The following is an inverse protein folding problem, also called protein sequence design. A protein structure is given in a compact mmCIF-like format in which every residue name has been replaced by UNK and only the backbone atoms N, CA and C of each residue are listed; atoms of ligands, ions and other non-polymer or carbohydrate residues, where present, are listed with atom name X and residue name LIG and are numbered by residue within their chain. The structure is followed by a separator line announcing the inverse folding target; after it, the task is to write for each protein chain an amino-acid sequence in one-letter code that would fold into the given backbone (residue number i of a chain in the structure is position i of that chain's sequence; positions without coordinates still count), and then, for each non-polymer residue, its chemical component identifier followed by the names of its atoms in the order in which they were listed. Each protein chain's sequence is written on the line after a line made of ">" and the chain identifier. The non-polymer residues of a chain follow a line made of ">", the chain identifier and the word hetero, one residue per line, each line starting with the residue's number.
data_IF_677816541151
#
_entry.id   IF_677816541151
#
_cell.length_a   1.000
_cell.length_b   1.000
_cell.length_c   1.000
_cell.angle_alpha   90.00
_cell.angle_beta   90.00
_cell.angle_gamma   90.00
#
_symmetry.space_group_name_H-M   'P 1'
#
loop_
_entity.id
_entity.type
_entity.pdbx_description
1 polymer ?
#
# COMPACT_ATOMS: atom_id res chain seq x y z
N UNK A 1 9.55 -63.70 -13.99
CA UNK A 1 9.39 -61.96 -14.46
C UNK A 1 8.77 -61.58 -13.68
N UNK A 2 9.79 -60.58 -13.12
CA UNK A 2 9.19 -59.11 -12.14
C UNK A 2 8.30 -57.75 -12.54
N UNK A 3 7.24 -57.65 -12.27
CA UNK A 3 6.09 -56.95 -12.42
C UNK A 3 6.30 -55.67 -12.20
N UNK A 4 7.18 -54.88 -12.30
CA UNK A 4 7.19 -53.18 -12.10
C UNK A 4 5.92 -52.41 -12.36
N UNK A 5 5.30 -52.55 -10.52
CA UNK A 5 3.88 -51.43 -10.42
C UNK A 5 4.51 -50.24 -10.75
N UNK A 6 4.09 -49.04 -11.74
CA UNK A 6 4.33 -47.85 -11.83
C UNK A 6 3.29 -47.08 -11.00
N UNK A 7 3.37 -46.27 -9.91
CA UNK A 7 2.63 -45.92 -8.63
C UNK A 7 2.80 -44.48 -9.69
N UNK A 8 1.70 -43.91 -10.42
CA UNK A 8 1.14 -42.68 -10.55
C UNK A 8 0.84 -41.67 -9.52
N UNK A 9 1.76 -40.78 -9.08
CA UNK A 9 1.30 -39.60 -8.07
C UNK A 9 0.93 -38.51 -8.58
N UNK A 10 -0.48 -38.90 -8.68
CA UNK A 10 -1.14 -37.40 -9.16
C UNK A 10 -0.96 -36.22 -8.06
N UNK A 11 -0.21 -35.39 -8.78
CA UNK A 11 0.07 -34.06 -8.00
C UNK A 11 -1.64 -32.97 -8.17
N UNK A 12 -2.33 -33.33 -7.74
CA UNK A 12 -3.44 -32.30 -7.23
C UNK A 12 -2.75 -30.96 -6.95
N UNK A 13 -2.71 -30.09 -7.67
CA UNK A 13 -2.32 -28.51 -7.71
C UNK A 13 -3.26 -27.79 -6.90
N UNK A 14 -3.92 -27.75 -6.06
CA UNK A 14 -4.68 -26.91 -5.57
C UNK A 14 -4.92 -25.34 -5.83
N UNK A 15 -5.55 -25.13 -6.69
CA UNK A 15 -5.71 -23.99 -6.87
C UNK A 15 -6.51 -22.84 -6.18
N UNK A 16 -5.77 -22.33 -5.63
CA UNK A 16 -6.17 -21.71 -4.44
C UNK A 16 -6.42 -20.09 -5.22
N UNK A 17 -7.88 -20.29 -5.67
CA UNK A 17 -8.71 -18.78 -5.85
C UNK A 17 -8.52 -17.86 -4.71
N UNK A 18 -7.87 -16.46 -5.35
CA UNK A 18 -7.93 -15.47 -4.43
C UNK A 18 -9.70 -15.48 -4.05
N UNK A 19 -9.64 -14.89 -2.30
CA UNK A 19 -10.74 -14.54 -1.93
C UNK A 19 -11.32 -13.15 -2.47
N UNK A 20 -12.41 -12.85 -2.91
CA UNK A 20 -13.13 -11.56 -3.55
C UNK A 20 -14.09 -11.11 -2.71
N UNK A 21 -14.21 -9.98 -1.75
CA UNK A 21 -15.10 -9.52 -0.75
C UNK A 21 -15.76 -8.05 -1.37
N UNK A 22 -17.30 -8.28 -1.14
CA UNK A 22 -17.86 -7.00 -1.60
C UNK A 22 -18.42 -6.44 0.07
N UNK A 23 -18.19 -4.79 -0.78
CA UNK A 23 -18.47 -3.84 0.51
C UNK A 23 -19.61 -3.33 -0.20
N UNK A 24 -20.65 -3.12 0.97
CA UNK A 24 -21.71 -2.07 0.87
C UNK A 24 -21.44 -0.06 1.41
N UNK A 25 -20.70 0.83 0.74
CA UNK A 25 -20.48 1.96 0.93
C UNK A 25 -21.86 2.75 1.74
N UNK A 26 -21.72 3.74 2.23
CA UNK A 26 -22.33 5.18 2.84
C UNK A 26 -23.32 5.45 1.83
N UNK A 27 -22.57 5.85 0.66
CA UNK A 27 -23.15 6.25 -0.37
C UNK A 27 -24.43 5.42 -1.05
N UNK A 28 -24.32 4.14 -0.68
CA UNK A 28 -25.20 2.74 -1.49
C UNK A 28 -24.27 2.35 -2.75
N UNK A 29 -23.25 2.48 -3.20
CA UNK A 29 -22.45 2.01 -4.14
C UNK A 29 -21.79 1.11 -3.41
N UNK A 30 -21.02 -0.04 -4.33
CA UNK A 30 -20.39 -1.26 -3.95
C UNK A 30 -18.71 -0.97 -4.40
N UNK A 31 -18.03 -1.61 -3.43
CA UNK A 31 -16.53 -1.93 -3.74
C UNK A 31 -15.98 -3.23 -3.80
N UNK A 32 -15.45 -4.06 -4.45
CA UNK A 32 -15.49 -5.20 -4.90
C UNK A 32 -13.43 -5.40 -4.07
N UNK A 33 -13.17 -5.69 -3.53
CA UNK A 33 -11.62 -5.94 -3.36
C UNK A 33 -11.42 -7.36 -3.34
N UNK A 34 -10.45 -7.54 -4.14
CA UNK A 34 -9.35 -9.11 -4.42
C UNK A 34 -8.35 -8.94 -3.46
N UNK A 35 -8.17 -10.36 -3.03
CA UNK A 35 -6.90 -10.54 -2.32
C UNK A 35 -6.06 -11.02 -3.16
N UNK A 36 -4.51 -10.40 -2.68
CA UNK A 36 -3.60 -10.86 -3.18
C UNK A 36 -2.63 -10.39 -2.32
N UNK A 37 -2.04 -11.30 -1.59
CA UNK A 37 -1.53 -11.31 -0.46
C UNK A 37 0.35 -10.99 -0.83
N UNK A 38 0.72 -10.08 -0.50
CA UNK A 38 2.32 -10.32 -0.49
C UNK A 38 3.29 -11.08 0.40
N UNK A 39 4.26 -11.45 0.68
CA UNK A 39 4.90 -12.54 1.30
C UNK A 39 4.80 -11.46 3.11
N UNK A 40 4.21 -12.06 3.61
CA UNK A 40 4.03 -11.90 5.24
C UNK A 40 4.08 -12.96 5.83
N UNK A 41 5.13 -12.83 6.64
CA UNK A 41 5.70 -14.07 7.81
C UNK A 41 6.24 -13.49 8.88
N UNK A 42 6.56 -14.13 9.79
CA UNK A 42 7.76 -13.51 10.96
C UNK A 42 8.82 -12.85 10.58
N UNK A 43 9.19 -13.15 10.01
CA UNK A 43 10.84 -12.38 9.11
C UNK A 43 10.21 -11.02 8.31
N UNK A 44 9.07 -10.54 8.01
CA UNK A 44 8.70 -9.23 7.78
C UNK A 44 8.22 -8.61 9.16
N UNK A 45 7.24 -8.79 9.94
CA UNK A 45 7.02 -8.74 11.16
C UNK A 45 8.20 -8.30 12.03
N UNK A 46 8.78 -8.94 12.34
CA UNK A 46 9.90 -8.22 12.94
C UNK A 46 10.84 -7.49 12.24
N UNK A 47 11.19 -7.73 10.84
CA UNK A 47 11.97 -6.59 10.18
C UNK A 47 10.98 -4.96 10.07
N UNK A 48 9.50 -4.70 10.15
CA UNK A 48 9.06 -4.04 10.45
C UNK A 48 9.26 -3.69 12.07
N UNK A 49 9.48 -4.38 13.14
CA UNK A 49 9.59 -3.43 14.51
C UNK A 49 10.74 -2.92 14.46
N UNK A 50 11.95 -3.48 13.80
CA UNK A 50 12.90 -3.34 14.06
C UNK A 50 12.93 -1.49 13.42
N UNK A 51 12.47 -1.36 11.97
CA UNK A 51 12.35 -0.26 11.52
C UNK A 51 11.45 0.59 12.42
N UNK A 52 10.44 0.22 13.22
CA UNK A 52 9.61 1.59 14.25
C UNK A 52 10.33 2.00 15.23
N UNK A 53 11.42 0.73 15.63
CA UNK A 53 12.29 0.98 16.95
C UNK A 53 13.53 1.90 16.23
N UNK A 54 13.95 1.52 15.35
CA UNK A 54 15.06 2.81 14.31
C UNK A 54 14.49 3.93 14.18
N UNK A 55 13.47 4.17 13.27
CA UNK A 55 13.07 5.54 13.01
C UNK A 55 12.32 6.00 13.73
N UNK A 56 11.30 5.46 14.82
CA UNK A 56 10.11 6.15 15.33
C UNK A 56 10.67 5.91 16.83
N UNK A 57 11.40 5.31 17.34
CA UNK A 57 11.93 5.46 18.76
C UNK A 57 10.84 4.27 19.44
N UNK A 58 10.23 3.89 18.93
CA UNK A 58 8.78 3.08 19.74
C UNK A 58 9.30 1.21 19.67
N UNK A 59 8.49 0.53 20.67
CA UNK A 59 8.90 -0.73 20.71
C UNK A 59 7.38 -1.37 21.12
N UNK A 60 6.49 -1.53 20.05
CA UNK A 60 5.08 -2.05 20.03
C UNK A 60 5.06 -3.13 20.34
N UNK A 61 4.25 -4.15 20.80
CA UNK A 61 3.92 -5.48 21.08
C UNK A 61 3.72 -6.09 20.09
N UNK A 62 2.77 -5.50 18.66
CA UNK A 62 2.18 -5.83 17.99
C UNK A 62 2.47 -4.65 16.79
N UNK A 63 2.57 -4.79 15.20
CA UNK A 63 2.70 -3.72 14.32
C UNK A 63 1.60 -3.46 13.72
N UNK A 64 0.15 -3.64 14.29
CA UNK A 64 -0.77 -2.94 14.22
C UNK A 64 -0.68 -1.29 14.34
N UNK A 65 -1.77 -0.88 13.81
CA UNK A 65 -1.68 0.71 13.68
C UNK A 65 -2.90 1.58 14.05
N UNK A 66 -3.16 2.33 14.64
CA UNK A 66 -4.41 2.90 13.80
C UNK A 66 -4.56 4.13 12.81
N UNK A 67 -5.15 3.90 11.78
CA UNK A 67 -5.13 4.78 10.30
C UNK A 67 -5.85 5.88 10.79
N UNK A 68 -5.40 6.94 10.58
CA UNK A 68 -5.30 8.62 10.59
C UNK A 68 -5.44 9.13 9.01
N UNK A 69 -3.91 8.76 8.17
CA UNK A 69 -3.52 9.13 6.93
C UNK A 69 -4.29 7.65 6.02
N UNK A 70 -4.34 8.19 4.66
CA UNK A 70 -4.81 7.73 3.20
C UNK A 70 -3.74 7.99 2.59
N UNK A 71 -2.70 7.66 1.74
CA UNK A 71 -1.45 7.98 1.13
C UNK A 71 -1.71 7.76 0.03
N UNK A 72 -2.03 8.28 -1.46
CA UNK A 72 -1.91 7.87 -3.03
C UNK A 72 -1.16 7.59 -3.58
N UNK A 73 -0.71 6.93 -4.22
CA UNK A 73 0.99 7.05 -4.75
C UNK A 73 1.07 6.27 -6.10
N UNK A 74 1.68 6.04 -6.98
CA UNK A 74 2.18 5.54 -8.03
C UNK A 74 3.08 4.21 -8.07
N UNK A 75 3.16 3.18 -8.62
CA UNK A 75 4.19 2.50 -8.19
C UNK A 75 5.36 2.75 -10.16
N UNK A 76 5.28 3.70 -10.41
CA UNK A 76 6.19 4.19 -11.17
C UNK A 76 6.19 2.67 -12.82
N UNK A 77 5.29 1.87 -12.39
CA UNK A 77 5.27 0.88 -13.44
C UNK A 77 3.80 0.69 -14.14
N UNK A 78 4.33 -0.19 -15.71
CA UNK A 78 2.55 -0.25 -16.15
C UNK A 78 2.19 -1.30 -16.03
N UNK A 79 2.60 -2.49 -15.78
CA UNK A 79 2.56 -3.90 -15.04
C UNK A 79 1.96 -3.96 -14.03
N UNK A 80 0.80 -4.80 -13.90
CA UNK A 80 0.38 -4.89 -12.71
C UNK A 80 1.13 -6.20 -11.49
N UNK A 81 1.51 -7.13 -12.69
CA UNK A 81 2.82 -8.30 -11.90
C UNK A 81 3.97 -7.82 -11.70
N UNK A 82 4.97 -6.66 -12.62
CA UNK A 82 5.54 -6.43 -12.06
C UNK A 82 5.79 -5.30 -10.68
N UNK A 83 4.87 -4.85 -10.84
CA UNK A 83 4.02 -3.95 -10.09
C UNK A 83 4.18 -4.99 -8.32
N UNK A 84 3.30 -5.82 -8.64
CA UNK A 84 2.87 -6.92 -7.38
C UNK A 84 4.08 -7.17 -6.59
N UNK A 85 5.20 -7.79 -7.81
CA UNK A 85 6.50 -8.65 -7.51
C UNK A 85 7.77 -7.74 -6.46
N UNK A 86 7.75 -6.04 -7.05
CA UNK A 86 8.10 -5.58 -6.49
C UNK A 86 7.74 -5.18 -4.50
N UNK A 87 6.90 -5.67 -4.47
CA UNK A 87 6.08 -5.21 -3.56
C UNK A 87 6.05 -7.09 -2.45
N UNK A 88 6.55 -7.77 -3.21
CA UNK A 88 5.84 -8.57 -2.85
C UNK A 88 6.83 -9.74 -1.84
N UNK A 89 8.57 -9.56 -1.96
CA UNK A 89 9.28 -10.07 -1.10
C UNK A 89 9.20 -9.32 0.38
N UNK A 90 9.45 -9.82 1.19
CA UNK A 90 9.69 -9.27 2.88
C UNK A 90 11.05 -8.47 2.80
N UNK A 91 12.18 -8.74 2.03
CA UNK A 91 13.37 -7.99 2.37
C UNK A 91 13.53 -6.88 0.58
N UNK A 92 14.16 -5.64 0.97
CA UNK A 92 13.99 -4.75 -0.09
C UNK A 92 14.95 -5.26 -1.45
N UNK A 93 14.55 -4.98 -2.17
CA UNK A 93 15.20 -5.33 -3.61
C UNK A 93 16.78 -4.53 -3.87
N UNK A 94 17.22 -5.29 -4.12
CA UNK A 94 19.07 -4.77 -4.58
C UNK A 94 18.97 -3.39 -4.86
N UNK A 95 18.48 -2.96 -5.65
CA UNK A 95 17.89 -1.90 -7.04
C UNK A 95 17.56 -0.87 -5.87
N UNK A 96 17.10 -0.91 -5.03
CA UNK A 96 16.55 0.56 -3.94
C UNK A 96 17.68 0.84 -3.48
N UNK A 97 18.67 0.84 -3.38
CA UNK A 97 19.81 2.02 -3.31
C UNK A 97 19.77 3.03 -2.48
N UNK A 98 18.64 4.18 -3.05
CA UNK A 98 18.40 5.46 -2.12
C UNK A 98 17.49 5.24 -0.80
N UNK A 99 16.98 4.09 -0.28
CA UNK A 99 16.53 3.52 1.04
C UNK A 99 16.45 2.40 1.71
N UNK A 100 18.11 2.06 0.83
CA UNK A 100 18.50 0.61 1.70
C UNK A 100 19.75 1.01 3.18
N UNK A 101 19.96 1.76 2.96
CA UNK A 101 20.13 2.17 4.55
C UNK A 101 19.90 2.49 5.46
N UNK A 102 18.70 2.70 5.36
CA UNK A 102 17.56 3.09 6.34
C UNK A 102 17.01 1.69 7.12
N UNK A 103 16.65 0.39 5.99
CA UNK A 103 16.02 -0.99 6.59
C UNK A 103 16.45 -1.87 5.68
N UNK A 104 16.55 -3.00 6.14
CA UNK A 104 16.36 -4.39 5.11
C UNK A 104 14.94 -4.86 4.79
N UNK A 105 14.24 -3.85 5.81
CA UNK A 105 12.32 -4.63 5.10
C UNK A 105 12.38 -3.97 3.69
N UNK A 106 11.46 -4.13 3.09
CA UNK A 106 10.77 -4.12 1.63
C UNK A 106 10.11 -3.26 1.85
N UNK A 107 9.55 -2.08 0.82
CA UNK A 107 8.31 -0.91 0.82
C UNK A 107 7.15 -2.23 0.54
N UNK A 108 6.04 -1.66 1.05
CA UNK A 108 5.03 -2.82 0.74
C UNK A 108 3.93 -1.35 1.13
N UNK A 109 3.00 -1.72 0.84
CA UNK A 109 1.24 -1.07 0.26
C UNK A 109 0.24 -1.85 0.53
N UNK A 110 -0.81 -1.16 1.18
CA UNK A 110 -1.92 -2.14 1.83
C UNK A 110 -2.76 -2.24 0.44
N UNK A 111 -3.19 -2.02 -0.65
CA UNK A 111 -3.43 -2.30 -1.66
C UNK A 111 -3.05 -1.55 -2.73
N UNK A 112 -3.31 -2.41 -3.91
CA UNK A 112 -2.91 -2.10 -5.45
C UNK A 112 -3.97 -2.24 -6.31
N UNK A 113 -4.24 -1.16 -6.64
CA UNK A 113 -4.75 -0.80 -8.13
C UNK A 113 -4.50 -0.81 -9.59
N UNK A 114 -5.15 -1.96 -10.22
CA UNK A 114 -4.91 -2.34 -11.46
C UNK A 114 -5.86 -1.10 -12.74
N UNK A 115 -4.81 -1.15 -13.51
CA UNK A 115 -5.17 0.32 -14.31
C UNK A 115 -6.46 0.26 -14.75
N UNK A 116 -7.07 -1.46 -15.04
CA UNK A 116 -9.09 -1.35 -15.27
C UNK A 116 -9.38 -0.91 -14.11
N UNK A 117 -8.89 -0.29 -12.76
CA UNK A 117 -9.76 -0.22 -11.51
C UNK A 117 -9.85 -1.23 -10.63
N UNK A 118 -9.18 -2.42 -11.14
CA UNK A 118 -9.48 -3.94 -9.95
C UNK A 118 -9.09 -3.32 -8.91
N UNK A 119 -9.08 -3.66 -7.44
CA UNK A 119 -8.72 -3.40 -6.67
C UNK A 119 -7.93 -4.80 -5.70
N UNK A 120 -7.04 -4.71 -5.01
CA UNK A 120 -6.42 -5.76 -4.41
C UNK A 120 -5.89 -5.40 -3.29
N UNK A 121 -6.33 -6.52 -2.36
CA UNK A 121 -5.19 -5.76 -0.83
C UNK A 121 -4.42 -6.99 -0.53
N UNK A 122 -2.83 -6.48 -0.27
CA UNK A 122 -2.42 -6.83 -0.05
C UNK A 122 -1.43 -7.43 0.83
N UNK A 123 -2.07 -6.45 2.28
CA UNK A 123 -1.52 -7.25 3.45
C UNK A 123 -3.17 -6.48 4.30
N UNK A 124 -2.93 -7.15 5.53
CA UNK A 124 -3.80 -6.34 6.93
C UNK A 124 -3.56 -4.95 6.72
N UNK A 125 -5.16 -3.87 6.46
CA UNK A 125 -5.30 -2.39 6.41
C UNK A 125 -4.88 -1.68 7.78
N UNK A 126 -4.96 -2.45 8.90
CA UNK A 126 -4.36 -2.09 9.84
C UNK A 126 -2.90 -2.29 10.47
N UNK A 127 -2.24 -2.63 9.69
CA UNK A 127 -0.49 -3.16 9.85
C UNK A 127 0.29 -2.68 9.42
N UNK A 128 1.48 -2.03 9.89
CA UNK A 128 2.48 -0.96 9.44
C UNK A 128 2.79 -1.76 7.93
N UNK A 129 2.97 -0.85 7.02
CA UNK A 129 3.30 -1.06 5.82
C UNK A 129 4.46 0.32 5.30
N UNK A 130 5.73 -0.29 4.75
CA UNK A 130 7.03 0.76 4.50
C UNK A 130 6.68 1.38 3.17
N UNK A 131 6.04 2.06 2.88
CA UNK A 131 5.39 3.10 1.65
C UNK A 131 5.71 4.80 1.95
N UNK A 132 5.64 5.29 3.55
CA UNK A 132 5.40 6.65 3.15
C UNK A 132 7.07 6.98 4.73
N UNK A 133 8.15 7.71 4.52
CA UNK A 133 8.75 8.18 5.18
C UNK A 133 7.54 8.92 6.55
N UNK A 134 8.12 8.33 7.67
CA UNK A 134 7.88 9.44 8.88
C UNK A 134 6.41 9.36 9.61
N UNK A 135 5.38 8.66 8.48
CA UNK A 135 4.11 8.25 8.69
C UNK A 135 4.00 7.09 8.49
N UNK A 136 4.60 6.07 8.07
CA UNK A 136 3.82 4.74 7.81
C UNK A 136 3.47 3.88 9.02
N UNK A 137 3.34 4.60 10.54
CA UNK A 137 2.94 4.13 11.40
C UNK A 137 1.43 4.71 12.09
N UNK A 138 1.10 5.82 11.16
CA UNK A 138 -0.59 5.67 10.92
C UNK A 138 -1.27 5.84 9.52
N UNK A 139 -0.39 5.70 8.73
CA UNK A 139 -1.06 5.70 7.45
C UNK A 139 -1.25 4.26 6.40
N UNK A 140 -2.49 4.32 5.68
CA UNK A 140 -2.45 3.52 4.96
C UNK A 140 -2.08 3.47 3.20
N UNK A 141 -1.69 2.68 2.74
CA UNK A 141 -0.86 3.28 1.37
C UNK A 141 -1.66 2.38 0.43
N UNK A 142 -1.81 3.27 -0.87
CA UNK A 142 -3.00 2.74 -1.92
C UNK A 142 -1.95 2.84 -3.15
N UNK A 143 -1.19 1.45 -3.85
CA UNK A 143 -0.11 2.05 -4.55
C UNK A 143 -1.22 2.18 -6.21
N UNK A 144 -1.20 2.51 -7.30
CA UNK A 144 -2.00 2.68 -8.31
C UNK A 144 -1.16 1.95 -9.44
N UNK A 145 -0.93 0.90 -10.37
CA UNK A 145 -0.33 0.98 -11.81
C UNK A 145 -0.07 1.56 -12.40
N UNK A 146 1.18 2.58 -12.62
CA UNK A 146 1.01 3.63 -13.80
C UNK A 146 2.18 4.45 -13.13
N UNK A 147 2.03 5.85 -13.44
CA UNK A 147 3.18 6.90 -13.33
C UNK A 147 4.66 6.42 -14.13
N UNK A 148 4.51 6.13 -15.30
CA UNK A 148 5.64 5.50 -16.41
C UNK A 148 6.70 6.49 -16.18
N UNK A 149 8.07 5.30 -15.70
CA UNK A 149 9.10 5.47 -15.38
C UNK A 149 9.59 6.85 -14.29
N UNK A 150 8.45 7.09 -13.32
CA UNK A 150 7.60 8.24 -12.17
C UNK A 150 8.01 9.62 -13.27
N UNK A 151 7.50 9.33 -14.25
CA UNK A 151 7.70 10.86 -14.78
C UNK A 151 6.33 11.24 -15.59
N UNK A 152 5.22 10.17 -16.15
CA UNK A 152 3.94 10.47 -16.16
C UNK A 152 2.29 10.69 -15.74
N UNK A 153 2.08 11.56 -15.27
CA UNK A 153 1.06 11.46 -14.95
C UNK A 153 -0.37 10.50 -15.34
N UNK A 154 -0.28 9.17 -16.04
CA UNK A 154 -0.88 8.60 -16.64
C UNK A 154 -1.74 7.44 -16.01
N UNK A 155 -2.15 7.67 -14.72
CA UNK A 155 -3.78 7.00 -14.25
C UNK A 155 -4.69 7.33 -14.76
N UNK A 156 -5.37 6.12 -15.19
CA UNK A 156 -6.71 5.95 -15.71
C UNK A 156 -7.69 6.24 -14.92
N UNK A 157 -8.74 6.77 -15.63
CA UNK A 157 -9.96 7.17 -15.06
C UNK A 157 -10.90 5.92 -14.27
N UNK A 158 -10.43 4.50 -14.55
CA UNK A 158 -10.94 3.36 -13.71
C UNK A 158 -10.22 3.54 -12.88
N UNK A 159 -8.96 4.27 -12.50
CA UNK A 159 -8.22 4.07 -11.27
C UNK A 159 -8.66 5.44 -10.57
N UNK A 160 -9.11 5.97 -11.00
CA UNK A 160 -9.76 7.53 -9.68
C UNK A 160 -11.36 6.72 -9.53
N UNK A 161 -12.00 6.23 -10.14
CA UNK A 161 -13.42 5.63 -9.73
C UNK A 161 -13.23 4.69 -8.31
N UNK A 162 -12.17 3.86 -8.51
CA UNK A 162 -11.65 2.96 -7.87
C UNK A 162 -10.77 3.27 -6.66
N UNK A 163 -10.14 4.46 -6.53
CA UNK A 163 -10.04 5.29 -5.51
C UNK A 163 -10.60 6.26 -4.71
N UNK A 164 -11.64 6.77 -5.34
CA UNK A 164 -12.90 7.18 -4.87
C UNK A 164 -13.61 6.66 -3.96
N UNK A 165 -13.93 5.14 -4.27
CA UNK A 165 -14.39 3.96 -3.94
C UNK A 165 -13.54 3.83 -2.47
N UNK A 166 -12.38 3.51 -2.59
CA UNK A 166 -11.48 2.36 -1.64
C UNK A 166 -11.12 4.02 -0.68
N UNK A 167 -11.47 5.47 -0.90
CA UNK A 167 -11.01 6.15 0.54
C UNK A 167 -12.40 6.07 1.14
N UNK A 168 -13.74 6.36 0.28
CA UNK A 168 -14.71 6.07 1.42
C UNK A 168 -14.97 5.00 2.13
N UNK A 169 -14.71 4.28 1.70
CA UNK A 169 -14.30 2.56 2.57
C UNK A 169 -13.58 2.45 3.04
N UNK A 170 -12.58 3.04 3.50
CA UNK A 170 -11.86 3.33 4.38
C UNK A 170 -11.87 4.21 5.29
N UNK A 171 -12.56 5.14 5.35
CA UNK A 171 -13.14 6.36 6.11
C UNK A 171 -13.99 5.72 6.59
N UNK A 172 -14.74 4.90 6.24
CA UNK A 172 -16.28 4.25 7.27
C UNK A 172 -15.61 3.31 7.84
N UNK A 173 -14.61 2.37 7.40
CA UNK A 173 -14.20 1.77 8.26
C UNK A 173 -12.87 1.94 9.13
N UNK A 174 -12.58 3.08 8.99
CA UNK A 174 -11.70 3.59 10.24
C UNK A 174 -12.43 5.56 10.13
N UNK A 175 -13.14 5.72 10.55
CA UNK A 175 -13.60 7.10 11.53
C UNK A 175 -12.41 7.68 11.68
N UNK A 176 -11.21 7.25 12.42
CA UNK A 176 -10.21 8.21 12.64
C UNK A 176 -9.40 8.24 11.46
N UNK A 177 -9.17 8.29 9.99
CA UNK A 177 -8.86 8.64 9.62
C UNK A 177 -9.35 10.06 9.18
N UNK A 178 -8.31 11.22 9.18
CA UNK A 178 -8.41 12.65 8.89
C UNK A 178 -7.78 13.05 7.57
N UNK A 179 -7.26 12.78 7.27
CA UNK A 179 -6.01 13.27 6.23
C UNK A 179 -5.83 12.27 4.98
N UNK A 180 -6.11 12.75 4.00
CA UNK A 180 -5.94 12.38 2.19
C UNK A 180 -4.66 12.75 1.86
N UNK A 181 -3.39 12.37 1.39
CA UNK A 181 -2.63 13.24 0.82
C UNK A 181 -1.85 12.11 -0.16
N UNK A 182 -1.14 13.26 -1.46
CA UNK A 182 -0.21 12.09 -1.80
C UNK A 182 1.11 11.97 -1.69
N UNK A 183 1.73 11.12 -2.25
CA UNK A 183 2.88 11.05 -1.60
C UNK A 183 4.28 12.24 -1.64
N UNK A 184 3.88 12.60 -2.91
CA UNK A 184 4.84 14.15 -3.45
C UNK A 184 4.54 15.22 -1.93
N UNK A 185 3.33 14.67 -1.44
CA UNK A 185 3.01 15.85 -0.36
C UNK A 185 3.51 15.60 1.26
N UNK A 186 4.21 14.38 1.24
CA UNK A 186 4.40 13.98 2.62
C UNK A 186 5.12 14.58 3.60
N UNK A 187 5.92 15.30 3.13
CA UNK A 187 7.15 16.38 3.42
C UNK A 187 6.87 17.60 4.07
N UNK A 188 5.39 17.83 3.85
CA UNK A 188 4.67 19.25 4.46
C UNK A 188 3.92 18.42 5.63
N UNK A 189 3.95 17.38 5.81
CA UNK A 189 3.33 16.86 7.32
C UNK A 189 4.27 17.02 8.39
N UNK A 190 5.69 16.95 8.15
CA UNK A 190 6.97 16.96 9.05
C UNK A 190 6.93 18.20 10.39
N UNK A 191 5.65 18.87 10.59
CA UNK A 191 5.03 19.64 10.67
C UNK A 191 4.01 19.47 12.31
N UNK A 192 3.60 17.83 11.67
CA UNK A 192 2.41 17.63 12.51
C UNK A 192 2.97 16.64 12.98
N UNK A 193 2.17 16.47 14.44
CA UNK A 193 2.07 15.38 15.55
C UNK A 193 1.90 13.77 14.59
N UNK A 194 1.39 13.75 13.82
CA UNK A 194 1.71 12.71 13.08
C UNK A 194 3.28 12.01 11.83
N UNK A 195 4.30 12.90 12.12
CA UNK A 195 5.62 12.89 12.03
C UNK A 195 6.26 11.93 13.05
N UNK A 196 6.83 10.87 12.52
CA UNK A 196 7.56 9.83 13.66
C UNK A 196 8.91 9.87 13.29
N UNK A 197 9.49 10.29 12.22
CA UNK A 197 10.58 9.83 11.68
C UNK A 197 11.74 10.70 12.13
N UNK A 198 12.92 9.98 13.09
CA UNK A 198 13.73 10.74 13.33
C UNK A 198 15.27 11.05 12.79
N UNK A 199 15.35 10.12 12.21
CA UNK A 199 16.86 10.21 11.09
C UNK A 199 15.96 11.37 10.22
N UNK A 200 16.96 12.59 10.34
CA UNK A 200 16.69 13.99 9.81
C UNK A 200 17.26 14.06 8.22
N UNK A 201 18.24 13.01 7.93
CA UNK A 201 18.97 12.65 6.53
C UNK A 201 17.99 11.49 5.83
N UNK A 202 16.95 11.17 6.55
CA UNK A 202 16.59 10.28 5.98
C UNK A 202 14.75 10.51 5.06
N UNK A 203 15.36 11.52 3.96
CA UNK A 203 14.53 12.42 2.85
C UNK A 203 14.52 11.65 1.95
N UNK A 204 13.28 11.45 1.03
CA UNK A 204 13.25 11.83 -0.44
C UNK A 204 12.33 12.32 -1.11
N UNK A 205 12.73 12.81 -2.49
CA UNK A 205 11.84 13.56 -3.49
C UNK A 205 10.62 12.70 -3.95
N UNK A 206 9.61 12.86 -3.92
CA UNK A 206 8.22 12.09 -4.63
C UNK A 206 7.89 12.74 -5.42
N UNK A 207 7.08 12.68 -6.77
CA UNK A 207 6.00 12.86 -7.58
C UNK A 207 4.43 12.07 -7.63
N UNK A 208 4.41 11.11 -6.79
CA UNK A 208 3.57 10.46 -7.09
C UNK A 208 2.30 10.83 -5.99
N UNK A 209 1.05 10.59 -5.93
CA UNK A 209 0.85 10.18 -7.45
C UNK A 209 0.01 11.49 -8.69
N UNK A 210 0.96 12.70 -8.52
CA UNK A 210 0.52 13.94 -9.02
C UNK A 210 -0.42 14.89 -8.74
N UNK A 211 -0.56 15.96 -8.98
CA UNK A 211 -1.20 17.27 -8.63
C UNK A 211 -2.69 16.57 -9.29
N UNK A 212 -2.79 16.65 -10.46
CA UNK A 212 -4.37 16.17 -11.00
C UNK A 212 -4.72 15.43 -10.61
N UNK A 213 -4.13 13.68 -10.19
CA UNK A 213 -4.78 13.02 -9.48
C UNK A 213 -5.19 12.85 -8.56
N UNK A 214 -4.66 13.75 -7.45
CA UNK A 214 -4.77 14.25 -6.20
C UNK A 214 -5.79 15.20 -6.27
N UNK A 215 -5.85 16.12 -6.96
CA UNK A 215 -7.31 17.13 -7.39
C UNK A 215 -8.33 16.78 -7.50
N UNK A 216 -8.43 15.46 -8.30
CA UNK A 216 -9.82 15.13 -8.72
C UNK A 216 -10.05 14.06 -7.67
N UNK A 217 -9.45 12.93 -6.98
CA UNK A 217 -9.97 12.12 -6.28
C UNK A 217 -10.69 13.04 -5.09
N UNK A 218 -9.85 14.08 -3.97
CA UNK A 218 -10.22 14.97 -3.24
C UNK A 218 -11.76 15.65 -3.45
N UNK A 219 -12.00 16.29 -5.17
CA UNK A 219 -12.83 16.57 -5.53
C UNK A 219 -14.14 16.11 -4.96
N UNK A 220 -13.94 14.62 -5.52
CA UNK A 220 -15.17 13.53 -5.46
C UNK A 220 -15.66 13.26 -3.67
N UNK A 221 -14.52 13.26 -3.33
CA UNK A 221 -14.80 13.00 -1.82
C UNK A 221 -14.81 14.03 -0.45
N UNK A 222 -14.83 15.23 -1.26
CA UNK A 222 -15.18 16.53 -0.14
C UNK A 222 -16.17 16.38 0.60
N UNK A 223 -17.01 15.52 0.79
CA UNK A 223 -18.04 15.75 1.80
C UNK A 223 -17.69 14.75 3.39
N UNK A 224 -16.70 13.86 2.95
CA UNK A 224 -15.58 13.70 3.70
C UNK A 224 -14.82 14.18 4.63
N UNK A 225 -14.70 15.55 4.53
CA UNK A 225 -13.81 16.93 4.98
C UNK A 225 -12.50 16.42 5.65
N UNK A 226 -11.52 15.01 4.48
CA UNK A 226 -10.27 15.13 4.85
C UNK A 226 -9.28 16.17 4.68
N UNK A 227 -8.58 16.70 5.62
CA UNK A 227 -7.47 17.32 5.16
C UNK A 227 -6.51 16.50 4.39
N UNK A 228 -5.62 17.82 3.67
CA UNK A 228 -4.30 17.70 3.30
C UNK A 228 -3.35 19.14 3.31
N UNK A 229 -2.38 18.30 3.62
CA UNK A 229 -0.99 19.69 3.39
C UNK A 229 -1.24 20.73 2.47
#
# INVERSE_FOLDING_TARGET
>A
MMKKTILLVALCSAVVSASTHTYRLPNNETITIIDKPIDFGTQRVAMTKEYIAKHYGLHPKTIQITPKIIVLHWTAEMSLDKSFNRLKPQKLLTDRKDIAKASALNVSAHFLVARDGTIYQLMPDNYMARHVIGLNYSAIGVENVGGKGNKADDLTPAQLKANIKLVRYLKAKYPTITYLIGHHEYRKMEQTPLWLEKDKGYRTTKKDPGDRFMRDVRKEVKDLHLKHP
#
